data_IF_915442257296
#
_entry.id   IF_915442257296
#
_cell.length_a   1.000
_cell.length_b   1.000
_cell.length_c   1.000
_cell.angle_alpha   90.00
_cell.angle_beta   90.00
_cell.angle_gamma   90.00
#
_symmetry.space_group_name_H-M   'P 1'
#
loop_
_entity.id
_entity.type
_entity.pdbx_description
1 polymer ?
#
# COMPACT_ATOMS: atom_id res chain seq x y z
N UNK A 1 -27.81 -36.24 -3.06
CA UNK A 1 -27.45 -37.84 -4.02
C UNK A 1 -28.21 -38.06 -5.38
N UNK A 2 -29.51 -37.09 -5.96
CA UNK A 2 -30.45 -37.61 -7.10
C UNK A 2 -29.36 -37.16 -8.37
N UNK A 3 -28.08 -36.60 -8.61
CA UNK A 3 -27.75 -36.14 -9.86
C UNK A 3 -26.51 -37.46 -10.25
N UNK A 4 -26.07 -38.25 -9.55
CA UNK A 4 -25.47 -39.35 -9.40
C UNK A 4 -26.16 -40.97 -9.33
N UNK A 5 -26.89 -41.00 -8.10
CA UNK A 5 -27.61 -42.17 -7.90
C UNK A 5 -28.88 -42.65 -8.16
N UNK A 6 -29.91 -41.45 -8.97
CA UNK A 6 -30.98 -41.98 -9.73
C UNK A 6 -30.98 -42.66 -10.43
N UNK A 7 -30.15 -42.67 -11.45
CA UNK A 7 -30.15 -43.86 -12.56
C UNK A 7 -29.99 -45.06 -11.93
N UNK A 8 -29.23 -45.50 -11.16
CA UNK A 8 -28.76 -46.82 -10.37
C UNK A 8 -30.31 -47.31 -10.38
N UNK A 9 -30.99 -46.63 -9.40
CA UNK A 9 -32.28 -47.13 -9.07
C UNK A 9 -33.48 -47.07 -10.07
N UNK A 10 -33.38 -46.26 -11.25
CA UNK A 10 -33.73 -46.66 -12.46
C UNK A 10 -33.74 -47.62 -13.28
N UNK A 11 -32.73 -48.23 -13.15
CA UNK A 11 -32.19 -49.63 -14.07
C UNK A 11 -31.36 -48.74 -15.42
N UNK A 12 -31.03 -47.49 -15.35
CA UNK A 12 -30.14 -46.70 -15.94
C UNK A 12 -28.74 -46.55 -15.91
N UNK A 13 -28.16 -47.30 -15.01
CA UNK A 13 -26.84 -46.76 -14.20
C UNK A 13 -25.60 -46.43 -15.29
N UNK A 14 -25.88 -47.02 -16.64
CA UNK A 14 -24.96 -46.47 -17.78
C UNK A 14 -24.89 -44.76 -18.03
N UNK A 15 -26.19 -44.18 -17.90
CA UNK A 15 -26.36 -42.93 -18.35
C UNK A 15 -25.88 -41.99 -17.37
N UNK A 16 -25.29 -40.86 -18.48
CA UNK A 16 -24.34 -39.41 -17.67
C UNK A 16 -24.87 -38.64 -17.52
N UNK A 17 -25.35 -37.94 -16.51
CA UNK A 17 -26.17 -36.26 -16.24
C UNK A 17 -26.03 -35.97 -17.40
N UNK A 18 -26.44 -34.86 -17.62
CA UNK A 18 -26.39 -34.02 -19.01
C UNK A 18 -25.57 -32.91 -18.10
N UNK A 19 -25.17 -32.25 -18.89
CA UNK A 19 -24.08 -31.43 -19.00
C UNK A 19 -24.84 -30.20 -18.05
N UNK A 20 -26.19 -29.36 -18.41
CA UNK A 20 -26.65 -28.53 -18.14
C UNK A 20 -27.06 -29.22 -16.65
N UNK A 21 -27.42 -30.23 -16.49
CA UNK A 21 -28.35 -31.51 -15.44
C UNK A 21 -27.21 -30.29 -14.17
N UNK A 22 -25.95 -31.24 -14.84
CA UNK A 22 -24.66 -31.14 -13.58
C UNK A 22 -24.34 -29.29 -13.49
N UNK A 23 -24.22 -28.45 -14.20
CA UNK A 23 -23.91 -27.57 -13.46
C UNK A 23 -25.03 -26.80 -13.22
N UNK A 24 -26.83 -26.93 -13.06
CA UNK A 24 -27.10 -26.70 -12.74
C UNK A 24 -27.83 -26.85 -11.21
N UNK A 25 -26.97 -28.18 -10.66
CA UNK A 25 -26.97 -28.94 -9.61
C UNK A 25 -25.87 -28.27 -9.03
N UNK A 26 -24.83 -27.98 -9.41
CA UNK A 26 -23.61 -27.94 -8.94
C UNK A 26 -23.27 -26.25 -8.42
N UNK A 27 -23.89 -25.10 -9.62
CA UNK A 27 -24.39 -23.82 -9.11
C UNK A 27 -25.63 -23.57 -7.97
N UNK A 28 -26.22 -24.71 -7.60
CA UNK A 28 -26.68 -24.84 -6.26
C UNK A 28 -26.02 -25.04 -4.96
N UNK A 29 -25.17 -25.81 -4.87
CA UNK A 29 -24.23 -26.25 -4.11
C UNK A 29 -23.21 -25.37 -3.80
N UNK A 30 -22.75 -25.25 -5.01
CA UNK A 30 -21.62 -23.71 -4.89
C UNK A 30 -21.98 -22.60 -4.63
N UNK A 31 -23.04 -22.26 -4.51
CA UNK A 31 -24.52 -20.78 -4.46
C UNK A 31 -23.43 -20.00 -3.14
N UNK A 32 -22.76 -20.07 -2.07
CA UNK A 32 -22.17 -19.55 -1.19
C UNK A 32 -20.74 -19.16 -1.67
N UNK A 33 -20.06 -20.41 -2.07
CA UNK A 33 -19.03 -19.94 -2.93
C UNK A 33 -18.59 -18.98 -4.23
N UNK A 34 -20.33 -19.04 -5.04
CA UNK A 34 -20.09 -18.15 -5.84
C UNK A 34 -20.31 -16.70 -5.53
N UNK A 35 -20.73 -16.46 -4.44
CA UNK A 35 -21.38 -15.22 -3.87
C UNK A 35 -19.60 -14.24 -3.47
N UNK A 36 -18.42 -14.42 -3.19
CA UNK A 36 -17.25 -14.72 -3.20
C UNK A 36 -16.34 -14.14 -4.37
N UNK A 37 -17.38 -15.11 -5.76
CA UNK A 37 -16.21 -14.73 -7.20
C UNK A 37 -16.32 -12.69 -7.46
N UNK A 38 -17.09 -12.32 -7.03
CA UNK A 38 -16.92 -11.02 -7.52
C UNK A 38 -15.71 -9.82 -6.59
N UNK A 39 -16.14 -10.50 -5.30
CA UNK A 39 -15.22 -9.60 -4.08
C UNK A 39 -13.69 -10.15 -4.32
N UNK A 40 -13.73 -11.77 -5.25
CA UNK A 40 -11.84 -12.08 -5.07
C UNK A 40 -11.57 -12.19 -6.85
N UNK A 41 -12.32 -11.17 -7.66
CA UNK A 41 -12.52 -10.64 -8.94
C UNK A 41 -11.53 -9.06 -8.90
N UNK A 42 -12.32 -8.39 -7.35
CA UNK A 42 -11.65 -7.20 -7.21
C UNK A 42 -10.30 -7.55 -6.75
N UNK A 43 -10.35 -8.31 -5.70
CA UNK A 43 -9.19 -8.08 -5.24
C UNK A 43 -7.82 -8.92 -5.92
N UNK A 44 -8.17 -9.78 -7.00
CA UNK A 44 -6.83 -9.51 -8.27
C UNK A 44 -6.65 -8.70 -8.86
N UNK A 45 -7.56 -7.59 -9.39
CA UNK A 45 -6.83 -6.27 -10.19
C UNK A 45 -6.53 -5.80 -9.37
N UNK A 46 -6.84 -5.20 -7.80
CA UNK A 46 -6.57 -4.63 -7.09
C UNK A 46 -4.45 -4.95 -6.88
N UNK A 47 -4.60 -6.16 -6.02
CA UNK A 47 -3.57 -7.02 -6.54
C UNK A 47 -2.26 -6.37 -7.74
N UNK A 48 -2.73 -6.93 -8.98
CA UNK A 48 -1.95 -6.43 -9.91
C UNK A 48 -1.59 -5.23 -10.38
N UNK A 49 -2.66 -4.18 -10.03
CA UNK A 49 -2.21 -2.58 -9.65
C UNK A 49 -1.06 -2.75 -8.56
N UNK A 50 -1.63 -2.81 -7.84
CA UNK A 50 -0.15 -2.97 -6.53
C UNK A 50 1.30 -3.11 -7.42
N UNK A 51 1.36 -4.74 -8.09
CA UNK A 51 2.56 -5.52 -8.69
C UNK A 51 2.80 -4.63 -9.29
N UNK A 52 2.23 -3.84 -10.37
CA UNK A 52 2.92 -3.11 -11.14
C UNK A 52 3.10 -1.59 -10.96
N UNK A 53 2.66 -1.30 -9.76
CA UNK A 53 3.36 -0.39 -9.23
C UNK A 53 4.77 -0.46 -8.48
N UNK A 54 4.62 -1.61 -7.62
CA UNK A 54 6.05 -1.88 -7.36
C UNK A 54 7.06 -2.03 -8.28
N UNK A 55 6.63 -2.67 -9.43
CA UNK A 55 7.58 -2.77 -10.91
C UNK A 55 8.17 -1.34 -11.41
N UNK A 56 7.13 -0.46 -11.03
CA UNK A 56 7.90 1.21 -11.65
C UNK A 56 9.05 1.57 -10.70
N UNK A 57 10.05 2.26 -11.50
CA UNK A 57 11.40 2.44 -11.27
C UNK A 57 11.32 4.19 -10.92
N UNK A 58 11.48 4.96 -9.47
CA UNK A 58 12.09 3.93 -8.82
C UNK A 58 11.05 2.94 -7.82
N UNK A 59 11.61 1.97 -7.57
CA UNK A 59 11.06 1.29 -6.70
C UNK A 59 10.70 1.84 -5.85
N UNK A 60 9.02 1.40 -4.88
CA UNK A 60 8.67 1.59 -3.50
C UNK A 60 10.25 1.67 -2.42
N UNK A 61 10.87 0.66 -2.31
CA UNK A 61 12.21 0.25 -1.82
C UNK A 61 12.88 1.38 -1.38
N UNK A 62 13.58 1.43 -2.85
CA UNK A 62 14.40 3.27 -3.19
C UNK A 62 13.92 4.42 -2.65
N UNK A 63 12.90 4.17 -3.16
CA UNK A 63 12.30 5.36 -2.76
C UNK A 63 11.96 5.71 -1.25
N UNK A 64 11.64 4.66 0.11
CA UNK A 64 11.32 4.78 1.18
C UNK A 64 12.58 4.79 1.81
N UNK A 65 13.95 4.16 1.06
CA UNK A 65 15.32 4.29 1.60
C UNK A 65 15.90 5.55 1.26
N UNK A 66 15.59 6.60 0.59
CA UNK A 66 15.97 7.64 -0.05
C UNK A 66 15.58 9.08 0.87
N UNK A 67 14.28 8.76 1.99
CA UNK A 67 13.73 9.37 2.65
C UNK A 67 15.04 10.41 3.78
N UNK A 68 15.41 9.38 4.59
CA UNK A 68 16.29 9.65 5.81
C UNK A 68 17.27 11.07 4.38
N UNK A 69 18.22 10.30 3.82
CA UNK A 69 19.11 11.28 3.03
C UNK A 69 18.43 12.68 2.54
N UNK A 70 17.24 12.53 1.94
CA UNK A 70 16.68 13.81 1.29
C UNK A 70 16.35 14.69 2.77
N UNK A 71 15.62 14.23 3.39
CA UNK A 71 15.73 14.95 4.68
C UNK A 71 16.90 15.88 5.27
N UNK A 72 17.58 14.96 5.45
CA UNK A 72 19.49 15.53 5.52
C UNK A 72 19.62 16.69 4.61
N UNK A 73 19.30 16.56 3.41
CA UNK A 73 19.67 17.10 2.19
C UNK A 73 19.21 18.64 2.58
N UNK A 74 17.91 18.37 2.86
CA UNK A 74 16.93 19.73 2.50
C UNK A 74 16.97 20.52 4.07
N UNK A 75 17.42 19.87 5.23
CA UNK A 75 17.95 20.80 6.29
C UNK A 75 19.24 21.05 6.33
N UNK A 76 20.38 20.63 5.73
CA UNK A 76 21.55 21.01 5.24
C UNK A 76 21.92 22.24 4.63
N UNK A 77 20.69 22.12 3.59
CA UNK A 77 20.64 23.86 2.47
C UNK A 77 20.16 24.40 3.19
N UNK A 78 18.93 24.30 4.08
CA UNK A 78 18.68 25.14 5.01
C UNK A 78 19.97 26.05 5.76
N UNK A 79 20.64 25.09 6.82
CA UNK A 79 21.77 25.77 7.45
C UNK A 79 22.54 26.37 6.59
N UNK A 80 22.86 26.00 5.05
CA UNK A 80 24.05 26.67 4.28
C UNK A 80 23.50 28.00 4.06
N UNK A 81 22.30 28.40 4.06
CA UNK A 81 21.56 29.38 3.89
C UNK A 81 21.02 30.00 4.62
N UNK A 82 21.45 30.12 5.98
CA UNK A 82 20.66 30.49 6.93
C UNK A 82 20.53 31.62 7.10
N UNK A 83 21.16 32.67 6.22
CA UNK A 83 21.60 33.94 6.62
C UNK A 83 20.65 34.46 5.52
N UNK A 84 20.37 33.81 4.17
CA UNK A 84 19.83 34.88 3.61
C UNK A 84 18.14 34.07 3.43
N UNK A 85 18.00 33.05 4.45
CA UNK A 85 16.40 32.84 5.54
C UNK A 85 16.30 33.78 6.16
N UNK A 86 17.15 33.96 7.16
CA UNK A 86 16.64 35.21 8.35
C UNK A 86 16.91 36.40 7.94
N UNK A 87 17.45 36.96 7.15
CA UNK A 87 17.38 38.10 6.41
C UNK A 87 15.97 38.51 5.30
N UNK A 88 15.33 37.49 5.18
CA UNK A 88 14.25 37.25 4.59
C UNK A 88 13.13 37.31 5.72
N UNK A 89 13.36 36.52 6.74
CA UNK A 89 12.60 36.38 7.85
C UNK A 89 12.56 37.79 8.66
N UNK A 90 13.24 38.15 9.03
CA UNK A 90 13.09 39.43 9.30
C UNK A 90 12.55 40.92 8.76
N UNK A 91 12.13 40.46 7.51
CA UNK A 91 11.04 41.25 6.66
C UNK A 91 9.57 41.05 7.37
N UNK A 92 9.54 39.87 8.04
CA UNK A 92 8.08 39.69 8.43
C UNK A 92 8.02 39.84 10.00
N UNK A 93 8.03 40.64 10.45
CA UNK A 93 7.41 41.34 11.96
C UNK A 93 6.92 41.04 12.60
N UNK A 94 7.23 39.95 13.59
CA UNK A 94 6.31 40.07 15.06
C UNK A 94 5.82 38.49 15.55
N UNK A 95 6.48 37.62 15.72
CA UNK A 95 6.82 36.67 16.45
C UNK A 95 8.24 35.82 16.76
N UNK A 96 8.96 35.71 18.08
CA UNK A 96 9.90 35.20 18.57
C UNK A 96 10.38 34.13 17.81
N UNK A 97 11.57 33.60 17.23
CA UNK A 97 11.76 32.61 16.55
C UNK A 97 11.87 31.54 17.61
N UNK A 98 10.69 30.21 17.82
CA UNK A 98 10.45 29.26 18.09
C UNK A 98 11.71 28.63 17.90
N UNK A 99 13.00 28.46 18.65
CA UNK A 99 14.08 27.31 17.92
C UNK A 99 12.92 26.10 18.73
N UNK A 100 13.35 25.08 18.35
CA UNK A 100 12.70 23.76 17.86
C UNK A 100 13.94 22.91 17.90
N UNK A 101 13.96 21.88 18.89
CA UNK A 101 14.95 21.09 18.37
C UNK A 101 15.09 19.84 17.93
N UNK A 102 15.08 19.48 16.67
CA UNK A 102 14.45 18.14 16.18
C UNK A 102 15.60 17.03 16.34
N UNK A 103 15.32 16.34 17.10
CA UNK A 103 15.83 14.80 17.48
C UNK A 103 15.09 14.39 16.46
N UNK A 104 16.21 13.56 15.32
CA UNK A 104 15.85 12.88 14.53
C UNK A 104 16.48 11.57 14.88
N UNK A 105 16.22 10.79 15.78
CA UNK A 105 16.48 9.29 15.92
C UNK A 105 16.32 8.20 14.57
N UNK A 106 17.39 8.28 14.13
CA UNK A 106 17.65 7.04 13.22
C UNK A 106 17.78 5.71 14.32
N UNK A 107 17.03 4.56 14.15
CA UNK A 107 17.49 2.84 14.55
C UNK A 107 18.62 2.49 15.14
N UNK A 108 19.22 2.89 14.31
CA UNK A 108 21.00 2.32 13.81
C UNK A 108 22.19 3.27 14.39
N UNK A 109 22.05 3.16 15.67
CA UNK A 109 23.17 3.17 16.50
C UNK A 109 24.74 4.32 16.14
N UNK A 110 23.79 5.85 15.73
CA UNK A 110 25.21 6.89 15.55
C UNK A 110 24.12 8.07 16.21
N UNK A 111 25.08 8.72 16.95
CA UNK A 111 24.27 9.79 18.11
C UNK A 111 24.48 10.96 16.38
N UNK A 112 22.91 11.13 16.18
CA UNK A 112 22.80 12.12 15.11
C UNK A 112 22.96 13.18 15.74
N UNK A 113 23.88 14.80 15.08
CA UNK A 113 23.64 15.78 14.99
C UNK A 113 22.64 16.46 15.55
N UNK A 114 22.46 17.09 16.74
CA UNK A 114 20.71 17.96 17.08
C UNK A 114 20.87 18.96 16.19
N UNK A 115 20.18 19.21 15.35
CA UNK A 115 19.49 20.15 14.40
C UNK A 115 19.01 21.10 15.09
N UNK A 116 19.55 22.47 14.80
CA UNK A 116 18.29 23.61 15.36
C UNK A 116 17.74 24.07 13.38
N UNK A 117 16.36 23.74 13.96
CA UNK A 117 15.49 23.94 12.81
C UNK A 117 14.57 25.11 13.69
N UNK A 118 15.03 26.41 12.48
CA UNK A 118 14.10 27.29 12.84
C UNK A 118 13.13 27.40 12.18
N UNK A 119 11.94 27.32 12.50
CA UNK A 119 10.55 27.89 11.79
C UNK A 119 10.48 29.01 11.58
N UNK A 120 10.76 29.70 10.41
CA UNK A 120 10.26 31.10 10.03
C UNK A 120 8.68 31.30 10.39
N UNK A 121 8.38 32.41 10.58
CA UNK A 121 6.90 32.41 9.74
C UNK A 121 6.44 32.51 8.44
#
# INVERSE_FOLDING_TARGET
>A
MKLLYCPHCRGVASAKPCSSYCANVMKGCLANQADLNPEWQNLIVHLTILLNKKNQKPSLDVVLSSIPVRIYEAVHYLQENMDAFTAKASLCDSTPILVFYLQITSSSSKPFTSVLVLFPC
#
